data_IF_678002753824
#
_entry.id   IF_678002753824
#
_cell.length_a   1.000
_cell.length_b   1.000
_cell.length_c   1.000
_cell.angle_alpha   90.00
_cell.angle_beta   90.00
_cell.angle_gamma   90.00
#
_symmetry.space_group_name_H-M   'P 1'
#
loop_
_entity.id
_entity.type
_entity.pdbx_description
1 polymer ?
#
# COMPACT_ATOMS: atom_id res chain seq x y z
N UNK A 1 -8.49 -27.25 1.84
CA UNK A 1 -6.94 -26.78 2.59
C UNK A 1 -6.20 -26.26 1.75
N UNK A 2 -5.37 -27.23 0.51
CA UNK A 2 -4.75 -26.89 -0.30
C UNK A 2 -5.01 -25.16 -1.35
N UNK A 3 -5.70 -25.07 -1.98
CA UNK A 3 -6.53 -23.94 -2.26
C UNK A 3 -6.57 -22.57 -1.40
N UNK A 4 -7.01 -22.54 -0.25
CA UNK A 4 -6.67 -21.36 0.87
C UNK A 4 -4.84 -21.44 0.76
N UNK A 5 -4.47 -22.11 0.92
CA UNK A 5 -2.63 -21.84 1.23
C UNK A 5 -2.25 -21.27 -0.16
N UNK A 6 -2.63 -21.72 -1.31
CA UNK A 6 -2.28 -20.86 -2.86
C UNK A 6 -2.97 -19.94 -3.16
N UNK A 7 -3.80 -19.53 -2.22
CA UNK A 7 -4.95 -18.79 -2.49
C UNK A 7 -4.09 -17.24 -1.65
N UNK A 8 -3.51 -17.59 -0.12
CA UNK A 8 -2.80 -16.59 0.62
C UNK A 8 -1.52 -16.35 -0.28
N UNK A 9 -0.96 -17.47 -0.94
CA UNK A 9 0.44 -17.17 -1.42
C UNK A 9 0.13 -16.03 -2.78
N UNK A 10 -1.01 -16.39 -3.27
CA UNK A 10 -1.49 -15.70 -4.75
C UNK A 10 -1.57 -13.52 -3.94
N UNK A 11 -2.44 -13.71 -2.97
CA UNK A 11 -2.93 -12.94 -2.78
C UNK A 11 -1.45 -12.13 -1.73
N UNK A 12 -0.70 -12.49 -0.77
CA UNK A 12 0.61 -11.56 -0.83
C UNK A 12 1.45 -11.56 -1.49
N UNK A 13 1.63 -12.08 -2.57
CA UNK A 13 2.12 -11.87 -3.74
C UNK A 13 2.11 -10.94 -4.63
N UNK A 14 0.79 -10.68 -4.69
CA UNK A 14 0.29 -9.37 -5.22
C UNK A 14 0.12 -7.82 -4.52
N UNK A 15 0.12 -8.28 -3.32
CA UNK A 15 0.40 -7.27 -1.56
C UNK A 15 2.11 -6.79 -2.37
N UNK A 16 3.13 -7.59 -2.43
CA UNK A 16 3.92 -7.50 -2.39
C UNK A 16 4.66 -6.79 -3.49
N UNK A 17 3.74 -7.22 -4.71
CA UNK A 17 4.05 -6.42 -6.36
C UNK A 17 3.66 -4.91 -6.11
N UNK A 18 2.52 -4.69 -5.64
CA UNK A 18 1.53 -3.37 -5.15
C UNK A 18 2.53 -2.36 -3.99
N UNK A 19 3.34 -3.22 -3.22
CA UNK A 19 4.18 -2.52 -2.42
C UNK A 19 5.33 -2.05 -3.44
N UNK A 20 6.10 -2.95 -4.21
CA UNK A 20 6.90 -2.62 -5.35
C UNK A 20 6.66 -0.94 -5.97
N UNK A 21 5.23 -1.36 -6.56
CA UNK A 21 5.05 -0.08 -7.33
C UNK A 21 4.49 1.15 -6.31
N UNK A 22 3.96 1.00 -5.18
CA UNK A 22 3.91 2.15 -4.89
C UNK A 22 4.96 2.86 -4.45
N UNK A 23 5.88 2.21 -3.93
CA UNK A 23 7.19 2.64 -3.31
C UNK A 23 7.80 3.64 -4.17
N UNK A 24 8.25 3.16 -5.39
CA UNK A 24 8.49 3.51 -6.86
C UNK A 24 7.87 4.61 -7.13
N UNK A 25 6.72 4.54 -7.33
CA UNK A 25 5.49 6.04 -7.76
C UNK A 25 5.87 7.17 -6.27
N UNK A 26 5.71 6.80 -5.47
CA UNK A 26 5.97 7.24 -4.19
C UNK A 26 7.58 7.84 -4.20
N UNK A 27 8.29 7.74 -4.35
CA UNK A 27 10.20 8.13 -4.57
C UNK A 27 9.73 9.31 -5.96
N UNK A 28 9.53 8.72 -7.33
CA UNK A 28 9.17 9.29 -8.13
C UNK A 28 8.56 10.50 -8.05
N UNK A 29 6.72 10.52 -7.57
CA UNK A 29 6.38 11.72 -6.73
C UNK A 29 7.09 12.73 -5.79
N UNK A 30 7.71 12.14 -5.01
CA UNK A 30 8.31 12.59 -3.83
C UNK A 30 9.95 13.92 -4.37
N UNK A 31 10.49 12.96 -5.57
CA UNK A 31 11.80 13.52 -6.08
C UNK A 31 11.47 15.06 -7.20
N UNK A 32 9.91 14.71 -7.19
CA UNK A 32 9.44 15.81 -8.27
C UNK A 32 8.37 16.98 -7.10
N UNK A 33 8.35 16.56 -6.17
CA UNK A 33 7.74 17.93 -5.19
C UNK A 33 8.93 19.09 -4.79
N UNK A 34 8.43 20.48 -5.09
CA UNK A 34 9.52 21.44 -4.52
C UNK A 34 9.19 21.27 -2.98
N UNK A 35 7.94 20.59 -3.02
CA UNK A 35 7.65 21.45 -0.93
C UNK A 35 7.00 19.65 -0.78
N UNK A 36 7.24 19.33 0.87
CA UNK A 36 6.57 17.84 1.41
C UNK A 36 5.02 18.21 1.51
N UNK A 37 4.34 17.53 0.57
CA UNK A 37 2.75 17.25 0.00
C UNK A 37 2.55 16.10 0.77
N UNK A 38 1.26 16.09 1.74
CA UNK A 38 0.84 14.63 2.63
C UNK A 38 0.64 13.45 1.37
N UNK A 39 0.20 14.10 -0.31
CA UNK A 39 -0.23 12.84 -1.29
C UNK A 39 1.14 12.50 -2.58
N UNK A 40 2.42 13.24 -1.64
CA UNK A 40 3.28 12.50 -2.54
C UNK A 40 4.19 11.77 -2.01
N UNK A 41 3.85 11.81 -0.45
CA UNK A 41 4.68 10.86 0.22
C UNK A 41 3.82 9.45 0.61
N UNK A 42 2.28 9.61 0.71
CA UNK A 42 1.32 8.55 1.17
C UNK A 42 1.60 7.55 0.22
N UNK A 43 1.74 7.30 -1.18
CA UNK A 43 2.03 5.92 -1.67
C UNK A 43 3.56 5.40 -1.25
N UNK A 44 4.68 5.70 -0.63
CA UNK A 44 5.65 5.33 0.19
C UNK A 44 4.82 4.51 1.55
N UNK A 45 4.41 5.27 2.10
CA UNK A 45 3.60 4.52 3.43
C UNK A 45 2.84 3.57 3.06
N UNK A 46 1.92 3.75 2.20
CA UNK A 46 1.11 2.40 1.65
C UNK A 46 1.89 1.53 1.22
N UNK A 47 2.72 1.56 0.62
CA UNK A 47 4.15 0.66 -0.18
C UNK A 47 4.49 -0.19 1.16
N UNK A 48 4.84 0.54 2.31
CA UNK A 48 5.41 -0.15 3.31
C UNK A 48 4.19 -0.94 4.39
N UNK A 49 3.16 -0.44 4.35
CA UNK A 49 1.91 -1.21 5.07
C UNK A 49 1.99 -2.42 3.77
N UNK A 50 1.88 -2.64 2.55
CA UNK A 50 1.54 -3.30 1.60
C UNK A 50 2.76 -4.89 1.84
N UNK A 51 4.02 -3.91 1.96
CA UNK A 51 4.69 -4.85 2.09
C UNK A 51 5.10 -6.30 3.81
N UNK A 52 4.40 -5.32 4.66
CA UNK A 52 4.54 -5.82 6.01
C UNK A 52 3.55 -6.94 5.60
N UNK A 53 2.46 -6.57 4.89
CA UNK A 53 1.10 -7.46 4.73
C UNK A 53 1.02 -8.92 3.77
N UNK A 54 1.82 -8.26 3.06
CA UNK A 54 2.45 -9.56 1.91
C UNK A 54 3.76 -10.52 2.59
N UNK A 55 4.44 -9.67 3.38
CA UNK A 55 5.02 -10.51 4.28
C UNK A 55 4.88 -11.80 5.38
N UNK A 56 3.90 -10.84 5.92
CA UNK A 56 2.93 -11.86 6.82
C UNK A 56 2.24 -12.90 6.47
N UNK A 57 1.62 -12.07 5.30
CA UNK A 57 0.45 -13.98 4.49
C UNK A 57 1.63 -14.64 3.79
N UNK A 58 2.65 -14.20 3.13
CA UNK A 58 3.82 -15.41 3.19
C UNK A 58 3.94 -16.74 4.56
N UNK A 59 4.48 -15.65 5.53
CA UNK A 59 4.80 -16.48 6.98
C UNK A 59 3.34 -17.04 7.32
N UNK A 60 2.33 -16.58 7.52
CA UNK A 60 1.08 -17.27 7.53
C UNK A 60 1.12 -18.73 6.98
N UNK A 61 1.22 -18.53 6.06
CA UNK A 61 0.45 -19.66 4.86
C UNK A 61 2.16 -20.99 5.17
N UNK A 62 2.88 -20.35 5.36
CA UNK A 62 4.30 -21.56 5.92
C UNK A 62 3.84 -22.20 7.73
N UNK A 63 3.36 -21.30 8.49
CA UNK A 63 3.68 -21.67 9.92
C UNK A 63 2.50 -21.96 10.48
N UNK A 64 1.41 -21.71 9.69
CA UNK A 64 -0.45 -22.00 10.41
C UNK A 64 -0.44 -21.72 11.80
N UNK A 65 0.53 -21.06 12.53
CA UNK A 65 -0.38 -20.46 13.75
C UNK A 65 -1.55 -19.29 13.90
N UNK A 66 -2.37 -19.93 14.59
CA UNK A 66 -3.42 -19.39 15.38
C UNK A 66 -3.38 -17.47 14.89
N UNK A 67 -2.04 -17.29 16.07
CA UNK A 67 -1.50 -15.30 16.15
C UNK A 67 -0.96 -15.02 14.89
N UNK A 68 -0.43 -15.90 13.66
CA UNK A 68 0.02 -15.40 13.04
C UNK A 68 -1.26 -14.99 12.00
N UNK A 69 -2.40 -15.86 11.53
CA UNK A 69 -3.42 -15.58 11.00
C UNK A 69 -4.00 -14.51 11.34
N UNK A 70 -4.23 -14.04 12.89
CA UNK A 70 -4.97 -13.02 13.23
C UNK A 70 -3.92 -11.84 12.84
N UNK A 71 -3.05 -11.65 12.86
CA UNK A 71 -1.92 -10.54 12.40
C UNK A 71 -2.10 -10.06 11.15
N UNK A 72 -2.12 -11.36 10.04
CA UNK A 72 -2.79 -11.23 8.74
C UNK A 72 -3.85 -10.65 8.76
N UNK A 73 -4.84 -10.97 9.30
CA UNK A 73 -6.14 -10.48 9.20
C UNK A 73 -6.44 -9.01 9.92
N UNK A 74 -5.38 -8.91 10.51
CA UNK A 74 -5.59 -7.30 11.61
C UNK A 74 -5.08 -6.13 10.43
N UNK A 75 -3.55 -7.09 9.42
CA UNK A 75 -3.01 -6.21 8.70
C UNK A 75 -3.85 -5.62 7.44
N UNK A 76 -4.74 -6.86 7.34
CA UNK A 76 -5.34 -6.78 5.69
C UNK A 76 -6.07 -5.58 5.89
N UNK A 77 -7.09 -5.35 7.09
CA UNK A 77 -7.61 -4.41 7.36
C UNK A 77 -6.93 -2.67 7.17
N UNK A 78 -5.86 -3.22 8.21
CA UNK A 78 -5.24 -1.64 7.80
C UNK A 78 -4.65 -1.30 6.37
N UNK A 79 -4.26 -2.65 5.71
CA UNK A 79 -4.19 -1.95 3.96
C UNK A 79 -5.07 -1.88 3.52
N UNK A 80 -6.22 -2.13 3.68
CA UNK A 80 -7.63 -1.79 2.79
C UNK A 80 -7.36 -0.03 3.41
N UNK A 81 -8.06 0.48 5.33
CA UNK A 81 -7.78 1.44 4.99
C UNK A 81 -7.04 2.51 4.60
N UNK A 82 -5.40 2.40 5.08
CA UNK A 82 -4.58 2.99 4.28
C UNK A 82 -4.93 2.98 2.45
N UNK A 83 -5.15 2.06 1.89
CA UNK A 83 -5.73 2.02 0.48
C UNK A 83 -6.67 3.18 0.30
N UNK A 84 -7.94 2.86 0.57
CA UNK A 84 -8.84 4.16 0.52
C UNK A 84 -8.50 5.11 0.81
N UNK A 85 -7.87 5.71 2.28
CA UNK A 85 -7.11 6.97 2.47
C UNK A 85 -6.05 7.33 1.03
N UNK A 86 -5.51 6.58 0.42
CA UNK A 86 -4.43 6.80 -0.53
C UNK A 86 -5.34 7.34 -1.65
N UNK A 87 -6.07 6.84 -1.58
CA UNK A 87 -7.49 7.00 -3.34
C UNK A 87 -7.75 8.57 -2.86
N UNK A 88 -8.37 8.83 -1.89
CA UNK A 88 -8.62 10.27 -1.35
C UNK A 88 -7.96 11.17 -1.42
N UNK A 89 -6.41 10.71 -0.86
CA UNK A 89 -5.19 11.95 -1.12
C UNK A 89 -4.76 11.97 -2.69
N UNK A 90 -5.04 10.83 -3.42
CA UNK A 90 -4.77 11.28 -4.48
C UNK A 90 -5.57 12.37 -5.34
N UNK A 91 -7.40 11.85 -5.28
CA UNK A 91 -8.27 12.98 -6.02
C UNK A 91 -8.33 13.89 -5.42
N UNK A 92 -7.41 14.47 -4.29
CA UNK A 92 -7.35 15.84 -3.52
C UNK A 92 -6.35 16.17 -4.35
N UNK A 93 -5.30 15.77 -4.71
CA UNK A 93 -3.99 16.29 -5.29
C UNK A 93 -4.27 16.20 -6.50
N UNK A 94 -4.87 15.64 -7.64
CA UNK A 94 -5.30 15.90 -8.63
C UNK A 94 -6.64 16.87 -8.95
N UNK A 95 -7.69 16.90 -7.90
CA UNK A 95 -8.40 18.18 -7.54
C UNK A 95 -7.40 19.73 -7.48
N UNK A 96 -6.59 19.38 -7.03
CA UNK A 96 -5.84 20.84 -6.78
C UNK A 96 -5.05 21.52 -8.08
N UNK A 97 -4.60 20.36 -8.62
CA UNK A 97 -3.65 20.76 -9.82
C UNK A 97 -4.64 21.13 -10.80
N UNK A 98 -6.07 20.88 -11.33
CA UNK A 98 -6.49 20.94 -12.08
C UNK A 98 -7.88 22.37 -11.76
N UNK A 99 -7.76 22.69 -10.47
CA UNK A 99 -9.01 23.76 -10.48
C UNK A 99 -7.99 24.81 -10.19
N UNK A 100 -6.61 24.94 -9.26
CA UNK A 100 -5.92 26.23 -8.76
C UNK A 100 -5.15 26.56 -9.69
N UNK A 101 -4.62 25.79 -10.98
CA UNK A 101 -3.71 26.01 -11.90
C UNK A 101 -2.14 26.35 -11.29
N UNK A 102 -2.32 26.82 -9.95
CA UNK A 102 -0.58 26.38 -9.44
C UNK A 102 0.13 25.34 -9.34
N UNK A 103 0.60 24.75 -10.56
CA UNK A 103 1.45 23.46 -10.68
C UNK A 103 2.29 24.52 -9.80
N UNK A 104 2.77 25.30 -8.70
CA UNK A 104 3.87 25.21 -8.22
C UNK A 104 5.08 24.21 -8.40
N UNK A 105 5.92 25.18 -9.55
CA UNK A 105 7.11 24.62 -10.16
C UNK A 105 8.11 24.79 -8.75
#
# INVERSE_FOLDING_TARGET
>A
MYIFITLTYAISSLHLLLAFTSIIIGIISQSRSTVWIAHSVSPIWAGIFFASCGGIGIICARQKGLYVILCYVALSIVTLIVDFVNIQLLRLGLVNITTDGEAYL
#
